data_IF_410111253890
#
_entry.id   IF_410111253890
#
_cell.length_a   1.000
_cell.length_b   1.000
_cell.length_c   1.000
_cell.angle_alpha   90.00
_cell.angle_beta   90.00
_cell.angle_gamma   90.00
#
_symmetry.space_group_name_H-M   'P 1'
#
loop_
_entity.id
_entity.type
_entity.pdbx_description
1 polymer ?
#
# COMPACT_ATOMS: atom_id res chain seq x y z
N UNK A 1 2.53 -75.78 41.45
CA UNK A 1 2.43 -75.70 40.07
C UNK A 1 2.26 -74.59 39.31
N UNK A 2 3.00 -72.91 40.30
CA UNK A 2 4.22 -72.52 41.00
C UNK A 2 5.08 -72.26 38.95
N UNK A 3 4.89 -71.10 38.61
CA UNK A 3 6.14 -70.76 37.94
C UNK A 3 5.54 -69.20 38.14
N UNK A 4 6.20 -68.49 39.16
CA UNK A 4 6.06 -66.94 39.19
C UNK A 4 7.27 -66.61 38.15
N UNK A 5 7.20 -65.60 37.02
CA UNK A 5 7.89 -65.28 35.72
C UNK A 5 8.67 -63.78 36.85
N UNK A 6 10.25 -64.13 37.59
CA UNK A 6 10.88 -63.29 38.17
C UNK A 6 11.50 -62.54 36.24
N UNK A 7 10.86 -61.53 36.34
CA UNK A 7 12.34 -60.84 35.13
C UNK A 7 13.28 -59.57 35.95
N UNK A 8 14.15 -59.26 36.32
CA UNK A 8 15.01 -58.56 37.04
C UNK A 8 15.52 -57.30 36.44
N UNK A 9 15.09 -56.05 36.71
CA UNK A 9 16.03 -54.55 36.72
C UNK A 9 17.45 -54.78 36.76
N UNK A 10 18.33 -54.04 35.61
CA UNK A 10 19.70 -53.94 35.84
C UNK A 10 19.79 -53.06 36.24
N UNK A 11 20.70 -53.00 37.26
CA UNK A 11 20.81 -52.00 38.41
C UNK A 11 21.78 -51.53 37.45
N UNK A 12 22.27 -50.46 37.32
CA UNK A 12 23.08 -49.24 36.54
C UNK A 12 23.31 -48.53 37.74
N UNK A 13 24.52 -48.74 38.60
CA UNK A 13 25.40 -47.73 38.99
C UNK A 13 26.10 -46.50 38.31
N UNK A 14 25.77 -45.76 38.04
CA UNK A 14 26.25 -44.78 37.32
C UNK A 14 27.21 -43.35 38.38
N UNK A 15 28.08 -43.90 39.03
CA UNK A 15 28.89 -43.02 39.49
C UNK A 15 28.80 -41.28 39.23
N UNK A 16 28.47 -40.74 39.88
CA UNK A 16 28.33 -39.20 39.87
C UNK A 16 29.71 -38.34 39.89
N UNK A 17 30.74 -38.50 38.77
CA UNK A 17 31.34 -37.51 38.37
C UNK A 17 31.02 -36.64 38.05
N UNK A 18 31.36 -34.91 39.45
CA UNK A 18 31.20 -34.17 39.45
C UNK A 18 31.81 -33.20 38.35
N UNK A 19 31.57 -33.42 36.72
CA UNK A 19 31.83 -31.89 36.12
C UNK A 19 32.18 -30.78 36.44
N UNK A 20 32.89 -30.35 35.91
CA UNK A 20 32.99 -28.83 36.44
C UNK A 20 31.96 -27.83 35.54
N UNK A 21 31.68 -26.89 36.25
CA UNK A 21 30.62 -26.22 35.36
C UNK A 21 31.05 -25.63 33.87
N UNK A 22 30.55 -25.71 32.81
CA UNK A 22 30.88 -25.59 31.59
C UNK A 22 31.15 -23.74 32.04
N UNK A 23 32.41 -23.36 30.58
CA UNK A 23 33.05 -21.63 31.14
C UNK A 23 32.32 -20.63 30.98
N UNK A 24 30.71 -20.95 29.95
CA UNK A 24 29.71 -20.05 30.36
C UNK A 24 29.15 -19.51 31.61
N UNK A 25 28.80 -20.84 32.35
CA UNK A 25 28.04 -20.44 33.55
C UNK A 25 29.18 -19.66 34.67
N UNK A 26 30.80 -19.66 34.50
CA UNK A 26 31.19 -18.41 35.18
C UNK A 26 31.28 -17.51 34.35
N UNK A 27 31.09 -17.41 33.22
CA UNK A 27 30.91 -16.00 32.07
C UNK A 27 29.61 -15.53 32.50
N UNK A 28 28.34 -15.68 32.74
CA UNK A 28 27.23 -15.25 33.30
C UNK A 28 27.22 -15.19 34.63
N UNK A 29 28.22 -15.70 35.68
CA UNK A 29 28.29 -14.93 36.88
C UNK A 29 28.80 -14.48 37.41
N UNK A 30 30.01 -13.56 36.05
CA UNK A 30 30.80 -12.51 36.57
C UNK A 30 29.52 -11.34 35.75
N UNK A 31 29.28 -11.56 34.46
CA UNK A 31 27.89 -10.61 34.05
C UNK A 31 27.19 -10.36 35.06
N UNK A 32 26.66 -10.89 36.35
CA UNK A 32 25.68 -10.27 37.10
C UNK A 32 26.41 -10.20 38.36
N UNK A 33 27.80 -10.31 38.08
CA UNK A 33 28.48 -9.28 39.39
C UNK A 33 28.74 -7.92 38.98
N UNK A 34 29.05 -7.99 37.33
CA UNK A 34 29.59 -6.79 36.96
C UNK A 34 27.91 -5.82 36.98
N UNK A 35 26.93 -6.46 36.82
CA UNK A 35 25.23 -5.73 36.66
C UNK A 35 25.38 -4.85 38.12
N UNK A 36 25.48 -5.90 39.29
CA UNK A 36 25.44 -5.45 40.72
C UNK A 36 26.36 -4.23 41.20
N UNK A 37 28.01 -4.75 40.55
CA UNK A 37 28.57 -3.28 40.91
C UNK A 37 28.44 -2.02 40.48
N UNK A 38 27.84 -1.97 39.05
CA UNK A 38 27.21 -0.97 38.41
C UNK A 38 26.00 -0.58 39.10
N UNK A 39 25.18 -1.01 39.38
CA UNK A 39 23.80 -0.60 39.95
C UNK A 39 24.34 0.12 41.62
N UNK A 40 25.35 -0.98 42.42
CA UNK A 40 26.06 0.27 43.16
C UNK A 40 26.38 0.84 43.13
N UNK A 41 26.97 1.44 43.08
CA UNK A 41 28.41 2.71 41.59
C UNK A 41 26.97 4.10 41.61
N UNK A 42 26.14 3.40 40.95
CA UNK A 42 24.86 4.03 40.32
C UNK A 42 24.03 4.80 41.86
N UNK A 43 23.83 3.94 42.63
CA UNK A 43 23.46 4.35 44.21
C UNK A 43 24.33 5.40 45.04
N UNK A 44 25.17 5.05 44.90
CA UNK A 44 26.62 5.90 45.69
C UNK A 44 26.20 6.99 44.98
N UNK A 45 26.31 7.13 43.80
CA UNK A 45 26.50 8.75 43.51
C UNK A 45 25.24 9.93 43.84
N UNK A 46 24.10 9.03 43.61
CA UNK A 46 22.85 9.71 44.06
C UNK A 46 22.82 9.88 45.36
N UNK A 47 23.65 9.22 46.45
CA UNK A 47 23.37 9.67 47.72
C UNK A 47 24.29 10.25 48.33
N UNK A 48 25.09 11.64 47.63
CA UNK A 48 26.07 12.71 47.98
C UNK A 48 25.67 14.13 48.19
N UNK A 49 25.26 14.92 49.23
CA UNK A 49 25.09 16.23 48.95
C UNK A 49 26.24 17.31 48.79
N UNK A 50 25.70 17.65 47.96
CA UNK A 50 27.02 18.85 47.06
C UNK A 50 27.28 19.84 48.39
N UNK A 51 28.11 19.94 48.70
CA UNK A 51 28.60 21.04 49.51
C UNK A 51 29.56 22.14 49.28
N UNK A 52 29.52 23.40 48.70
CA UNK A 52 30.15 24.64 48.04
C UNK A 52 31.32 24.24 47.82
N UNK A 53 31.73 25.85 47.21
CA UNK A 53 31.55 27.00 47.39
C UNK A 53 31.82 27.98 46.48
N UNK A 54 31.44 29.07 46.58
CA UNK A 54 31.37 30.58 45.29
C UNK A 54 30.57 31.59 45.84
N UNK A 55 31.11 31.41 47.02
CA UNK A 55 30.84 33.58 47.34
C UNK A 55 31.04 34.36 46.64
N UNK A 56 29.18 34.87 46.49
CA UNK A 56 29.13 36.65 47.29
C UNK A 56 27.84 36.94 46.93
N UNK A 57 27.60 37.20 48.66
CA UNK A 57 26.29 38.14 49.03
C UNK A 57 24.62 38.30 48.41
N UNK A 58 24.15 38.39 49.26
CA UNK A 58 22.68 38.66 49.27
C UNK A 58 22.77 39.95 49.61
N UNK A 59 21.28 40.43 49.83
CA UNK A 59 20.28 40.54 50.49
C UNK A 59 19.11 40.20 49.98
N UNK A 60 18.38 39.23 50.75
CA UNK A 60 17.12 38.46 50.76
C UNK A 60 15.68 39.43 50.28
N UNK A 61 14.91 38.75 49.25
CA UNK A 61 13.26 38.86 49.36
C UNK A 61 12.73 37.51 49.00
N UNK A 62 11.68 36.87 50.01
CA UNK A 62 10.88 36.34 50.11
C UNK A 62 10.22 35.34 48.92
N UNK A 63 10.59 34.20 49.03
CA UNK A 63 9.21 33.59 47.73
C UNK A 63 9.63 32.25 47.93
N UNK A 64 8.88 31.12 48.13
CA UNK A 64 8.27 29.82 48.46
C UNK A 64 8.51 29.06 47.51
N UNK A 65 8.38 27.76 47.37
CA UNK A 65 8.89 26.64 46.77
C UNK A 65 8.99 27.28 45.04
N UNK A 66 9.19 27.32 43.96
CA UNK A 66 9.32 27.37 42.81
C UNK A 66 8.44 26.19 42.45
N UNK A 67 7.12 26.13 41.87
CA UNK A 67 6.41 24.93 41.04
C UNK A 67 7.21 25.44 39.83
N UNK A 68 8.07 24.70 39.28
CA UNK A 68 8.36 25.34 38.21
C UNK A 68 7.09 25.14 37.02
N UNK A 69 6.58 26.07 35.74
CA UNK A 69 5.31 26.21 35.70
C UNK A 69 5.58 24.93 34.71
N UNK A 70 4.83 24.13 34.72
CA UNK A 70 4.17 22.68 33.71
C UNK A 70 3.94 23.61 32.54
N UNK A 71 4.63 23.27 31.24
CA UNK A 71 4.14 23.55 30.03
C UNK A 71 2.67 23.58 30.01
N UNK A 72 1.79 24.04 29.75
CA UNK A 72 0.14 23.00 29.83
C UNK A 72 0.13 23.03 28.25
N UNK A 73 0.61 22.00 28.03
CA UNK A 73 0.42 21.47 26.75
C UNK A 73 -1.11 21.44 26.33
N UNK A 74 -1.73 21.80 24.96
CA UNK A 74 -2.84 21.42 24.46
C UNK A 74 -3.53 20.10 24.46
N UNK A 75 -4.36 19.58 24.63
CA UNK A 75 -4.86 18.51 24.61
C UNK A 75 -5.12 18.01 22.85
N UNK A 76 -4.94 16.41 22.78
CA UNK A 76 -4.61 16.47 21.56
C UNK A 76 -5.96 16.84 20.55
N UNK A 77 -6.39 16.99 19.45
CA UNK A 77 -7.67 16.80 18.64
C UNK A 77 -7.89 15.78 19.24
N UNK A 78 -9.10 15.95 19.15
CA UNK A 78 -9.91 14.38 18.79
C UNK A 78 -10.71 14.40 17.82
N UNK A 79 -10.06 13.19 16.74
CA UNK A 79 -10.71 13.04 15.34
C UNK A 79 -12.06 13.07 15.28
N UNK A 80 -12.65 12.54 14.34
CA UNK A 80 -14.26 12.07 13.74
C UNK A 80 -14.23 11.23 14.70
N UNK A 81 -15.76 11.19 15.08
CA UNK A 81 -16.49 10.12 15.86
C UNK A 81 -16.58 9.36 14.79
N UNK A 82 -16.66 7.99 15.80
CA UNK A 82 -16.68 6.95 14.80
C UNK A 82 -18.08 6.25 14.43
N UNK A 83 -18.56 6.21 12.82
CA UNK A 83 -19.49 6.39 12.15
C UNK A 83 -20.15 4.61 12.22
N UNK A 84 -19.43 3.93 12.87
CA UNK A 84 -19.57 2.49 12.33
C UNK A 84 -19.13 1.26 11.33
N UNK A 85 -18.11 2.41 10.64
CA UNK A 85 -17.29 1.54 9.69
C UNK A 85 -16.36 0.41 9.96
N UNK A 86 -16.54 -0.95 9.82
CA UNK A 86 -15.55 -1.89 10.29
C UNK A 86 -14.51 -1.95 10.00
N UNK A 87 -13.81 -1.07 8.96
CA UNK A 87 -12.35 -0.85 7.78
C UNK A 87 -11.89 0.43 9.01
N UNK A 88 -12.29 1.22 9.13
CA UNK A 88 -12.08 2.16 10.03
C UNK A 88 -11.74 2.14 11.49
N UNK A 89 -12.64 1.73 11.86
CA UNK A 89 -12.56 1.09 13.09
C UNK A 89 -11.12 0.84 14.05
N UNK A 90 -9.89 -0.26 13.61
CA UNK A 90 -9.17 -0.42 13.93
C UNK A 90 -8.14 0.43 14.11
N UNK A 91 -8.22 1.40 13.52
CA UNK A 91 -7.15 3.18 12.93
C UNK A 91 -8.11 4.01 13.91
N UNK A 92 -9.45 3.77 14.30
CA UNK A 92 -9.75 5.07 15.25
C UNK A 92 -9.61 4.46 16.87
N UNK A 93 -9.19 2.77 17.04
CA UNK A 93 -9.31 2.15 18.40
C UNK A 93 -7.84 2.82 18.65
N UNK A 94 -6.78 2.35 17.68
CA UNK A 94 -5.85 2.72 18.04
C UNK A 94 -5.63 4.51 18.24
N UNK A 95 -5.62 5.64 17.58
CA UNK A 95 -6.04 6.69 18.29
C UNK A 95 -6.76 7.04 19.68
N UNK A 96 -7.72 6.41 19.65
CA UNK A 96 -8.23 6.15 21.18
C UNK A 96 -7.49 5.76 22.10
N UNK A 97 -7.04 5.13 21.67
CA UNK A 97 -6.00 3.99 22.92
C UNK A 97 -5.01 4.83 23.47
N UNK A 98 -4.12 5.40 22.05
CA UNK A 98 -3.12 6.44 22.54
C UNK A 98 -3.57 7.83 23.12
N UNK A 99 -4.75 8.51 22.92
CA UNK A 99 -5.14 9.21 23.48
C UNK A 99 -5.47 9.21 24.38
N UNK A 100 -5.95 8.15 25.22
CA UNK A 100 -6.07 7.88 26.53
C UNK A 100 -5.15 7.77 27.17
N UNK A 101 -3.75 7.58 26.86
CA UNK A 101 -3.03 6.91 27.50
C UNK A 101 -1.74 8.69 27.60
N UNK A 102 -1.97 9.54 26.45
CA UNK A 102 -0.93 10.49 26.28
C UNK A 102 -2.47 12.06 26.96
N UNK A 103 -3.60 11.73 27.10
CA UNK A 103 -4.38 12.85 27.45
C UNK A 103 -4.56 12.24 29.07
N UNK A 104 -4.42 11.52 29.24
CA UNK A 104 -4.95 10.63 30.58
C UNK A 104 -5.09 11.79 31.60
N UNK A 105 -4.06 12.60 31.79
CA UNK A 105 -3.82 14.02 32.70
C UNK A 105 -4.75 14.85 32.83
N UNK A 106 -5.45 15.27 31.75
CA UNK A 106 -6.19 16.25 30.84
C UNK A 106 -7.71 15.74 31.12
N UNK A 107 -7.81 14.68 30.71
CA UNK A 107 -9.26 14.03 30.55
C UNK A 107 -9.76 13.67 32.33
N UNK A 108 -8.92 13.36 33.13
CA UNK A 108 -9.28 13.22 34.76
C UNK A 108 -9.53 11.64 34.59
N UNK A 109 -10.85 11.29 35.65
CA UNK A 109 -10.76 10.20 36.20
C UNK A 109 -11.12 9.15 34.93
N UNK A 110 -11.08 7.22 35.57
CA UNK A 110 -11.25 6.65 34.85
C UNK A 110 -12.97 6.48 34.18
N UNK A 111 -13.67 7.19 35.03
CA UNK A 111 -15.03 7.64 34.30
C UNK A 111 -15.10 8.56 33.38
N UNK A 112 -14.04 9.84 33.51
CA UNK A 112 -14.24 10.66 32.81
C UNK A 112 -13.89 10.07 31.29
N UNK A 113 -12.57 9.68 31.31
CA UNK A 113 -12.05 8.41 30.71
C UNK A 113 -13.25 7.75 29.34
N UNK A 114 -14.17 6.85 30.32
CA UNK A 114 -15.26 6.20 29.96
C UNK A 114 -16.22 6.69 29.12
N UNK A 115 -16.72 7.91 29.57
CA UNK A 115 -17.74 9.17 29.07
C UNK A 115 -16.98 9.43 27.95
N UNK A 116 -15.79 9.86 28.06
CA UNK A 116 -15.09 10.33 26.78
C UNK A 116 -14.91 9.40 25.59
N UNK A 117 -14.81 8.50 25.83
CA UNK A 117 -15.04 7.21 24.36
C UNK A 117 -16.39 7.03 24.34
N UNK A 118 -17.14 7.31 25.22
CA UNK A 118 -18.73 7.00 24.44
C UNK A 118 -19.06 8.78 23.89
N UNK A 119 -18.61 9.25 24.23
CA UNK A 119 -18.62 10.72 23.07
C UNK A 119 -18.07 10.95 21.94
N UNK A 120 -16.81 10.35 22.00
CA UNK A 120 -16.25 9.51 20.17
C UNK A 120 -17.03 8.98 19.65
N UNK A 121 -18.39 8.30 19.65
CA UNK A 121 -18.88 7.48 19.29
C UNK A 121 -20.30 8.13 18.51
N UNK A 122 -20.68 7.89 17.39
CA UNK A 122 -21.92 8.53 16.03
C UNK A 122 -22.95 8.10 17.03
N UNK A 123 -24.29 8.73 17.32
CA UNK A 123 -24.98 8.77 18.05
C UNK A 123 -25.89 7.12 17.80
N UNK A 124 -25.86 6.69 16.22
CA UNK A 124 -26.42 5.55 15.66
C UNK A 124 -25.45 4.17 16.70
N UNK A 125 -24.43 4.64 16.76
CA UNK A 125 -23.21 3.29 17.35
C UNK A 125 -23.47 4.04 18.79
N UNK A 126 -24.05 4.47 19.54
CA UNK A 126 -24.00 4.99 21.08
C UNK A 126 -25.17 4.21 21.44
N UNK A 127 -26.80 4.31 20.11
CA UNK A 127 -28.12 3.54 20.73
C UNK A 127 -27.24 1.93 20.57
N UNK A 128 -26.62 1.17 20.23
CA UNK A 128 -26.70 -0.23 19.79
C UNK A 128 -25.59 -0.58 21.54
N UNK A 129 -24.67 0.57 22.40
CA UNK A 129 -23.81 0.09 23.30
C UNK A 129 -24.55 0.66 24.55
N UNK A 130 -25.54 1.47 24.50
CA UNK A 130 -26.39 1.94 25.53
C UNK A 130 -26.36 0.92 26.84
N UNK A 131 -26.41 0.40 26.54
CA UNK A 131 -27.10 -1.31 27.42
C UNK A 131 -25.53 -1.36 28.30
N UNK A 132 -24.26 -1.33 27.79
CA UNK A 132 -23.01 -2.12 27.81
C UNK A 132 -22.26 -0.59 29.12
N UNK A 133 -22.59 0.36 28.45
CA UNK A 133 -22.42 1.58 29.03
C UNK A 133 -23.22 1.87 30.14
N UNK A 134 -24.17 1.60 30.46
CA UNK A 134 -25.28 1.85 32.04
C UNK A 134 -24.55 0.54 32.74
N UNK A 135 -24.05 -0.52 32.45
CA UNK A 135 -23.28 -1.49 32.88
C UNK A 135 -21.87 -1.30 33.54
N UNK A 136 -21.05 0.06 33.30
CA UNK A 136 -20.08 0.67 33.56
C UNK A 136 -19.67 0.30 35.03
N UNK A 137 -20.83 0.38 35.90
CA UNK A 137 -20.07 0.45 37.49
C UNK A 137 -19.42 -0.82 37.34
N UNK A 138 -19.99 -1.89 37.32
CA UNK A 138 -19.58 -3.52 37.20
C UNK A 138 -18.40 -3.92 36.64
N UNK A 139 -17.73 -2.26 35.88
CA UNK A 139 -16.50 -2.96 34.88
C UNK A 139 -15.78 -1.51 35.56
N UNK A 140 -15.88 -0.93 37.06
CA UNK A 140 -15.04 0.13 38.00
C UNK A 140 -14.95 1.64 36.24
N UNK A 141 -15.77 1.66 35.47
CA UNK A 141 -15.54 2.69 34.41
C UNK A 141 -14.07 2.40 33.65
N UNK A 142 -13.85 1.44 33.52
CA UNK A 142 -12.49 1.07 33.04
C UNK A 142 -12.45 1.26 31.32
N UNK A 143 -12.05 2.19 30.76
CA UNK A 143 -11.87 2.49 29.51
C UNK A 143 -11.28 2.09 28.82
N UNK A 144 -10.18 0.96 28.86
CA UNK A 144 -10.02 -0.53 27.86
C UNK A 144 -11.25 -1.30 27.48
N UNK A 145 -11.51 -1.94 29.25
CA UNK A 145 -12.60 -2.75 28.74
C UNK A 145 -13.94 -2.34 27.87
N UNK A 146 -13.94 -1.18 27.84
CA UNK A 146 -15.24 -0.30 26.67
C UNK A 146 -14.58 -0.36 25.00
N UNK A 147 -13.25 -0.24 25.15
CA UNK A 147 -12.44 -0.58 23.61
C UNK A 147 -12.72 -1.89 23.48
N UNK A 148 -12.58 -2.91 24.72
CA UNK A 148 -12.77 -4.38 24.12
C UNK A 148 -14.27 -4.84 23.90
N UNK A 149 -14.68 -4.50 24.55
CA UNK A 149 -16.34 -4.64 24.25
C UNK A 149 -16.63 -4.39 22.63
N UNK A 150 -16.02 -2.79 22.36
CA UNK A 150 -16.21 -2.22 20.60
C UNK A 150 -15.70 -3.53 19.54
N UNK A 151 -14.52 -3.80 20.46
CA UNK A 151 -13.86 -4.36 19.51
C UNK A 151 -14.02 -5.78 18.91
N UNK A 152 -15.36 -6.38 20.14
CA UNK A 152 -16.04 -7.27 20.05
C UNK A 152 -17.38 -7.21 19.14
N UNK A 153 -17.60 -6.21 19.13
CA UNK A 153 -19.23 -5.96 18.76
C UNK A 153 -18.84 -5.63 17.05
N UNK A 154 -17.73 -4.73 17.13
CA UNK A 154 -17.77 -3.86 15.48
C UNK A 154 -16.85 -4.41 15.17
N UNK A 155 -15.66 -5.19 15.17
CA UNK A 155 -14.80 -5.65 14.63
C UNK A 155 -14.98 -7.38 14.33
N UNK A 156 -14.53 -7.18 12.85
CA UNK A 156 -15.04 -8.83 12.38
C UNK A 156 -14.01 -9.86 12.76
N UNK A 157 -14.12 -11.25 14.04
CA UNK A 157 -14.18 -12.04 14.27
C UNK A 157 -12.99 -12.57 13.65
N UNK A 158 -13.38 -12.52 11.75
CA UNK A 158 -12.79 -13.56 11.03
C UNK A 158 -11.32 -12.53 9.89
N UNK A 159 -11.12 -11.94 11.04
CA UNK A 159 -10.46 -10.83 10.17
C UNK A 159 -8.95 -11.35 9.50
N UNK A 160 -8.50 -12.22 10.86
CA UNK A 160 -7.02 -12.71 11.06
C UNK A 160 -7.51 -13.74 10.10
N UNK A 161 -8.39 -14.34 9.89
CA UNK A 161 -8.40 -16.05 9.25
C UNK A 161 -8.57 -15.11 7.30
N UNK A 162 -9.57 -14.39 7.30
CA UNK A 162 -9.34 -13.78 6.04
C UNK A 162 -8.18 -13.41 5.74
N UNK A 163 -7.54 -12.59 6.44
CA UNK A 163 -6.21 -11.82 6.21
C UNK A 163 -5.00 -13.07 5.85
N UNK A 164 -5.19 -13.93 6.14
CA UNK A 164 -4.40 -15.84 6.25
C UNK A 164 -4.35 -15.92 4.82
N UNK A 165 -5.72 -16.54 4.82
CA UNK A 165 -6.14 -16.74 3.97
C UNK A 165 -5.91 -15.95 2.00
N UNK A 166 -6.22 -14.42 2.20
CA UNK A 166 -5.95 -13.74 1.09
C UNK A 166 -3.97 -13.73 1.24
N UNK A 167 -3.63 -13.85 2.26
CA UNK A 167 -2.24 -13.48 2.48
C UNK A 167 -1.71 -14.47 1.59
N UNK A 168 -2.54 -15.95 1.56
CA UNK A 168 -1.69 -17.04 0.57
C UNK A 168 -1.94 -17.22 -0.90
N UNK A 169 -3.03 -16.34 -1.30
CA UNK A 169 -3.03 -15.90 -2.30
C UNK A 169 -2.83 -15.16 -3.09
N UNK A 170 -2.44 -14.33 -2.63
CA UNK A 170 -1.17 -13.33 -2.63
C UNK A 170 -0.67 -13.32 -3.58
N UNK A 171 -0.43 -12.99 -5.19
CA UNK A 171 0.89 -13.21 -5.83
C UNK A 171 1.36 -12.01 -6.75
N UNK A 172 2.04 -11.66 -7.26
CA UNK A 172 2.86 -10.49 -7.39
C UNK A 172 2.87 -11.04 -9.12
N UNK A 173 1.92 -9.46 -9.72
CA UNK A 173 1.47 -9.82 -11.49
C UNK A 173 2.67 -9.79 -12.18
N UNK A 174 2.36 -10.20 -13.49
CA UNK A 174 3.71 -10.54 -14.32
C UNK A 174 4.10 -9.00 -14.63
N UNK A 175 3.77 -7.96 -14.44
CA UNK A 175 4.06 -6.48 -15.07
C UNK A 175 3.79 -5.64 -13.55
N UNK A 176 3.87 -5.71 -12.44
CA UNK A 176 3.80 -5.49 -11.55
C UNK A 176 5.25 -4.88 -10.80
N UNK A 177 5.39 -3.81 -10.58
CA UNK A 177 6.62 -3.67 -9.64
C UNK A 177 6.88 -3.89 -8.24
N UNK A 178 8.20 -4.55 -7.81
CA UNK A 178 8.06 -5.07 -6.61
C UNK A 178 7.70 -4.04 -5.50
N UNK A 179 7.83 -2.91 -5.86
CA UNK A 179 7.27 -2.17 -4.47
C UNK A 179 5.86 -1.99 -4.03
N UNK A 180 5.14 -2.30 -5.52
CA UNK A 180 3.96 -1.93 -4.70
C UNK A 180 3.21 -3.16 -4.54
N UNK A 181 3.59 -3.99 -4.81
CA UNK A 181 3.65 -5.21 -4.62
C UNK A 181 3.74 -5.23 -2.65
N UNK A 182 5.41 -5.26 -2.51
CA UNK A 182 5.85 -5.56 -1.34
C UNK A 182 4.84 -4.62 -0.17
N UNK A 183 4.44 -3.32 -0.29
CA UNK A 183 3.34 -2.73 0.38
C UNK A 183 2.22 -3.48 0.52
N UNK A 184 1.73 -3.83 -0.09
CA UNK A 184 0.55 -5.17 -0.02
C UNK A 184 0.46 -6.15 0.70
N UNK A 185 1.45 -6.70 0.36
CA UNK A 185 2.06 -7.87 0.95
C UNK A 185 2.56 -8.05 2.62
N UNK A 186 3.23 -6.72 3.23
CA UNK A 186 3.24 -6.64 4.43
C UNK A 186 2.30 -6.12 4.85
N UNK A 187 1.24 -5.43 4.05
CA UNK A 187 -0.13 -4.92 5.11
C UNK A 187 -0.67 -6.07 5.01
N UNK A 188 -1.17 -7.36 4.45
CA UNK A 188 -1.51 -8.43 4.82
C UNK A 188 -1.13 -9.31 5.66
N UNK A 189 0.26 -9.54 5.12
CA UNK A 189 1.12 -9.97 6.48
C UNK A 189 1.12 -9.41 8.45
N UNK A 190 0.88 -8.02 8.52
CA UNK A 190 0.90 -7.18 9.30
C UNK A 190 -1.13 -7.64 9.91
N UNK A 191 -1.93 -7.81 9.20
CA UNK A 191 -3.31 -8.63 9.64
C UNK A 191 -3.30 -9.73 9.68
N UNK A 192 -2.61 -10.13 9.10
CA UNK A 192 -2.68 -11.97 9.46
C UNK A 192 -1.90 -12.20 10.70
N UNK A 193 -1.46 -11.38 11.55
CA UNK A 193 -0.78 -11.27 12.09
C UNK A 193 0.72 -11.71 12.11
N UNK A 194 1.48 -11.86 11.60
CA UNK A 194 2.24 -12.42 10.79
C UNK A 194 3.65 -11.34 10.83
N UNK A 195 3.43 -10.38 12.04
CA UNK A 195 5.01 -9.70 12.83
C UNK A 195 5.68 -10.08 13.50
N UNK A 196 4.81 -11.03 13.79
CA UNK A 196 5.51 -11.97 15.10
C UNK A 196 5.95 -13.26 14.44
N UNK A 197 5.95 -14.16 13.32
CA UNK A 197 6.19 -14.50 12.65
C UNK A 197 8.04 -14.71 12.67
N UNK A 198 8.50 -15.95 12.88
CA UNK A 198 10.04 -16.48 12.56
C UNK A 198 9.71 -15.60 11.11
N UNK A 199 11.38 -15.22 10.80
CA UNK A 199 11.55 -14.34 9.63
C UNK A 199 11.72 -15.25 8.43
N UNK A 200 12.61 -17.16 8.54
CA UNK A 200 12.64 -18.02 7.61
C UNK A 200 10.81 -18.24 7.20
N UNK A 201 10.05 -18.34 7.90
CA UNK A 201 7.96 -18.37 7.32
C UNK A 201 7.70 -16.77 6.73
N UNK A 202 8.31 -15.93 7.15
CA UNK A 202 7.76 -14.60 6.60
C UNK A 202 8.81 -14.88 4.86
N UNK A 203 9.84 -14.96 4.92
CA UNK A 203 10.56 -15.47 3.79
C UNK A 203 9.95 -16.62 2.59
N UNK A 204 9.46 -17.65 3.23
CA UNK A 204 9.15 -18.90 2.71
C UNK A 204 7.63 -18.16 1.99
N UNK A 205 7.16 -17.20 2.79
CA UNK A 205 5.54 -16.97 2.49
C UNK A 205 6.14 -15.71 1.22
N UNK A 206 6.95 -14.72 1.01
CA UNK A 206 7.49 -13.87 0.46
C UNK A 206 7.72 -14.30 -0.93
N UNK A 207 8.46 -15.33 -1.24
CA UNK A 207 9.05 -16.04 -2.10
C UNK A 207 8.33 -16.91 -2.96
N UNK A 208 7.10 -17.74 -1.93
CA UNK A 208 6.19 -18.33 -3.05
C UNK A 208 5.07 -17.01 -3.96
N UNK A 209 5.02 -15.85 -3.09
CA UNK A 209 4.03 -14.25 -3.86
C UNK A 209 4.93 -14.10 -4.70
N UNK A 210 6.35 -14.39 -4.77
CA UNK A 210 6.94 -13.32 -6.03
C UNK A 210 6.42 -13.48 -7.25
N UNK A 211 6.41 -13.28 -8.24
CA UNK A 211 6.30 -13.27 -9.68
C UNK A 211 7.20 -14.49 -10.48
N UNK A 212 7.34 -15.60 -11.13
CA UNK A 212 8.43 -16.27 -11.93
C UNK A 212 9.64 -15.40 -12.37
N UNK A 213 9.42 -14.00 -12.84
CA UNK A 213 10.80 -13.77 -13.41
C UNK A 213 11.49 -13.30 -12.04
N UNK A 214 10.96 -12.70 -11.01
CA UNK A 214 11.64 -12.64 -9.80
C UNK A 214 11.91 -13.63 -9.13
N UNK A 215 11.35 -14.94 -9.24
CA UNK A 215 11.89 -16.05 -8.28
C UNK A 215 12.89 -16.66 -9.23
N UNK A 216 13.11 -16.66 -10.68
CA UNK A 216 13.94 -16.89 -11.15
C UNK A 216 15.71 -16.12 -11.41
N UNK A 217 15.30 -14.68 -10.78
CA UNK A 217 16.30 -14.00 -11.17
C UNK A 217 16.78 -14.20 -9.83
N UNK A 218 16.46 -14.78 -8.71
CA UNK A 218 16.46 -14.48 -7.39
C UNK A 218 17.80 -16.21 -6.99
N UNK A 219 17.53 -17.14 -7.79
CA UNK A 219 17.98 -18.38 -8.43
C UNK A 219 19.79 -17.70 -8.16
N UNK A 220 20.52 -17.93 -7.35
CA UNK A 220 22.21 -18.15 -7.41
C UNK A 220 22.19 -16.84 -6.99
N UNK A 221 22.14 -15.86 -6.30
CA UNK A 221 21.50 -14.69 -5.62
C UNK A 221 21.22 -15.40 -3.95
N UNK A 222 22.80 -15.18 -2.92
CA UNK A 222 22.58 -16.11 -1.99
C UNK A 222 21.62 -15.12 -0.98
N UNK A 223 20.61 -15.62 -0.68
CA UNK A 223 19.19 -14.91 -0.12
C UNK A 223 20.01 -15.15 1.01
N UNK A 224 20.10 -14.70 2.41
CA UNK A 224 20.06 -15.13 3.67
C UNK A 224 18.69 -15.28 4.10
N UNK A 225 18.48 -16.53 4.83
CA UNK A 225 17.50 -17.30 5.44
C UNK A 225 17.03 -16.84 6.60
N UNK A 226 18.09 -16.29 7.23
CA UNK A 226 17.68 -15.79 8.82
C UNK A 226 17.39 -14.34 9.27
N UNK A 227 17.39 -13.56 8.05
CA UNK A 227 16.85 -11.92 8.37
C UNK A 227 16.52 -11.55 6.88
N UNK A 228 15.14 -11.27 7.51
CA UNK A 228 14.02 -11.67 6.54
C UNK A 228 14.23 -9.60 5.85
N UNK A 229 14.89 -8.63 6.73
CA UNK A 229 15.36 -7.16 5.91
C UNK A 229 16.20 -7.30 5.22
N UNK A 230 17.42 -8.18 5.45
CA UNK A 230 18.86 -8.19 4.36
C UNK A 230 18.06 -9.08 3.14
N UNK A 231 16.83 -10.16 3.24
CA UNK A 231 16.33 -10.60 2.24
C UNK A 231 15.60 -10.14 1.12
N UNK A 232 14.92 -9.23 1.84
CA UNK A 232 13.68 -7.77 1.13
C UNK A 232 15.05 -6.63 0.42
N UNK A 233 15.99 -6.70 1.17
CA UNK A 233 16.49 -5.55 0.16
C UNK A 233 17.56 -6.39 -1.28
N UNK A 234 17.94 -7.42 -0.88
CA UNK A 234 18.44 -8.19 -2.01
C UNK A 234 16.82 -8.34 -3.29
N UNK A 235 15.90 -8.59 -2.74
CA UNK A 235 15.07 -8.29 -3.55
C UNK A 235 14.26 -7.43 -4.46
N UNK A 236 14.31 -6.05 -3.23
CA UNK A 236 14.71 -4.65 -4.04
C UNK A 236 15.56 -4.62 -5.01
N UNK A 237 16.86 -4.78 -5.27
CA UNK A 237 18.22 -4.77 -6.10
C UNK A 237 17.95 -5.27 -7.03
N UNK A 238 17.24 -7.21 -6.90
CA UNK A 238 16.49 -7.74 -8.23
C UNK A 238 15.88 -7.27 -8.89
N UNK A 239 14.86 -6.25 -8.17
CA UNK A 239 13.63 -5.76 -9.00
C UNK A 239 14.27 -4.16 -9.76
N UNK A 240 15.11 -3.70 -9.42
CA UNK A 240 15.83 -2.75 -9.84
C UNK A 240 16.79 -2.87 -11.13
N UNK A 241 17.42 -4.27 -11.12
CA UNK A 241 17.75 -5.04 -12.10
C UNK A 241 16.81 -5.70 -13.16
N UNK A 242 15.60 -6.20 -13.09
CA UNK A 242 14.78 -6.32 -14.14
C UNK A 242 14.33 -5.22 -14.63
N UNK A 243 14.25 -3.99 -14.13
CA UNK A 243 13.51 -3.02 -14.76
C UNK A 243 14.62 -2.27 -15.55
N UNK A 244 15.73 -2.05 -15.26
CA UNK A 244 16.75 -1.54 -15.53
C UNK A 244 17.23 -2.33 -17.09
N UNK A 245 17.37 -3.65 -16.94
CA UNK A 245 17.42 -4.89 -18.17
C UNK A 245 15.47 -4.66 -19.12
N UNK A 246 14.64 -4.41 -18.72
CA UNK A 246 13.44 -4.02 -19.38
C UNK A 246 13.36 -2.84 -19.56
N UNK A 247 14.29 -1.52 -19.39
CA UNK A 247 14.11 -0.02 -20.22
C UNK A 247 15.65 -0.42 -21.50
N UNK A 248 16.46 -1.01 -20.74
CA UNK A 248 17.53 -1.18 -21.98
C UNK A 248 16.92 -1.84 -23.17
N UNK A 249 16.30 -2.85 -22.92
CA UNK A 249 15.84 -3.97 -24.00
C UNK A 249 14.41 -2.52 -25.10
N UNK A 250 13.91 -1.59 -24.11
CA UNK A 250 13.13 -1.01 -24.98
C UNK A 250 14.24 0.07 -25.91
N UNK A 251 15.05 0.47 -25.24
CA UNK A 251 16.48 1.53 -26.09
C UNK A 251 16.48 0.46 -27.01
N UNK A 252 17.31 -0.73 -26.68
CA UNK A 252 18.02 -1.45 -27.45
C UNK A 252 16.95 -1.92 -29.01
N UNK A 253 15.91 -2.35 -29.06
CA UNK A 253 14.67 -2.50 -29.55
C UNK A 253 14.36 -1.26 -30.54
N UNK A 254 14.48 -0.05 -30.01
CA UNK A 254 14.11 1.27 -30.86
C UNK A 254 14.93 1.72 -31.27
N UNK A 255 16.55 1.63 -30.93
CA UNK A 255 17.55 1.62 -32.05
C UNK A 255 17.82 0.42 -33.13
N UNK A 256 17.82 -0.72 -32.64
CA UNK A 256 18.18 -1.84 -33.54
C UNK A 256 16.91 -2.10 -34.67
N UNK A 257 15.93 -1.55 -34.68
CA UNK A 257 14.79 -1.57 -35.77
C UNK A 257 15.39 -0.02 -36.46
N UNK A 258 16.15 0.78 -36.26
CA UNK A 258 16.50 1.57 -37.06
C UNK A 258 17.64 1.32 -38.41
N UNK A 259 18.57 0.18 -38.33
CA UNK A 259 19.41 -0.24 -38.88
C UNK A 259 19.31 -1.66 -39.14
N UNK A 260 18.31 -2.66 -39.44
CA UNK A 260 18.56 -4.16 -40.74
C UNK A 260 19.11 -3.03 -42.09
N UNK A 261 20.11 -3.32 -42.56
CA UNK A 261 20.22 -2.83 -43.59
C UNK A 261 19.38 -3.50 -45.07
N UNK A 262 18.63 -2.63 -45.42
CA UNK A 262 17.94 -3.24 -46.13
C UNK A 262 18.86 -3.71 -47.60
N UNK A 263 18.69 -4.74 -48.80
CA UNK A 263 19.84 -5.52 -49.02
C UNK A 263 20.09 -3.98 -50.03
N UNK A 264 21.06 -3.35 -50.35
CA UNK A 264 20.85 -1.96 -51.83
C UNK A 264 20.40 -2.96 -52.80
N UNK A 265 19.37 -2.20 -53.45
CA UNK A 265 18.48 -2.52 -54.50
C UNK A 265 19.61 -2.52 -55.47
N UNK A 266 20.30 -3.39 -55.97
CA UNK A 266 21.53 -3.78 -56.90
C UNK A 266 20.50 -3.94 -58.47
N UNK A 267 20.73 -3.20 -59.73
CA UNK A 267 20.30 -3.22 -60.92
C UNK A 267 21.10 -4.23 -61.47
N UNK A 268 20.67 -4.62 -62.64
CA UNK A 268 20.93 -5.95 -63.75
C UNK A 268 22.07 -5.96 -64.33
N UNK A 269 22.87 -4.90 -63.85
CA UNK A 269 24.65 -4.64 -64.32
C UNK A 269 25.32 -4.25 -62.74
N UNK A 270 24.81 -4.93 -61.51
CA UNK A 270 24.98 -5.52 -60.45
C UNK A 270 25.70 -3.73 -59.78
N UNK A 271 25.54 -2.41 -60.30
CA UNK A 271 25.67 -1.35 -59.78
C UNK A 271 24.89 -1.20 -58.42
N UNK A 272 25.08 -0.15 -57.64
CA UNK A 272 24.00 0.14 -56.15
C UNK A 272 23.25 1.19 -56.54
N UNK A 273 22.12 1.17 -57.11
CA UNK A 273 20.63 2.55 -57.47
C UNK A 273 20.84 3.31 -55.82
N UNK A 274 21.87 4.41 -56.13
CA UNK A 274 21.87 5.74 -55.49
C UNK A 274 20.54 6.52 -55.50
N UNK A 275 19.24 6.48 -55.04
CA UNK A 275 18.47 6.81 -55.10
C UNK A 275 18.27 8.34 -54.50
N UNK A 276 18.42 9.50 -54.88
CA UNK A 276 19.17 10.27 -54.41
C UNK A 276 18.30 11.76 -53.16
N UNK A 277 19.76 12.15 -52.81
CA UNK A 277 19.69 12.72 -51.29
C UNK A 277 18.41 13.13 -51.13
N UNK A 278 17.54 13.98 -51.97
CA UNK A 278 16.49 15.26 -51.52
C UNK A 278 15.24 14.58 -50.97
N UNK A 279 15.50 14.09 -49.94
CA UNK A 279 14.02 14.06 -48.95
C UNK A 279 14.57 14.03 -47.28
N UNK A 280 14.97 15.38 -47.17
CA UNK A 280 14.75 15.50 -45.93
C UNK A 280 13.41 16.41 -45.57
N UNK A 281 12.88 16.11 -44.50
CA UNK A 281 11.91 16.40 -43.55
C UNK A 281 10.37 16.19 -44.00
N UNK A 282 9.77 15.76 -42.97
CA UNK A 282 8.15 15.41 -42.48
C UNK A 282 7.97 13.88 -42.09
N UNK A 283 8.32 13.63 -41.14
CA UNK A 283 7.08 12.72 -40.09
C UNK A 283 7.55 10.95 -39.98
N UNK A 284 8.02 10.50 -39.08
CA UNK A 284 7.68 9.72 -38.68
C UNK A 284 6.49 8.73 -38.97
N UNK A 285 6.36 7.84 -39.63
CA UNK A 285 4.96 7.20 -40.28
C UNK A 285 5.72 5.60 -39.39
N UNK A 286 4.78 4.70 -39.07
CA UNK A 286 4.68 3.17 -38.38
C UNK A 286 4.96 2.70 -39.70
N UNK A 287 5.38 1.41 -39.99
CA UNK A 287 5.51 0.43 -41.04
C UNK A 287 4.28 -0.56 -40.95
N UNK A 288 3.49 -0.27 -42.17
CA UNK A 288 2.58 -1.50 -42.29
C UNK A 288 3.00 -2.43 -42.78
N UNK A 289 2.55 -3.79 -41.85
CA UNK A 289 3.08 -4.94 -42.62
C UNK A 289 2.75 -5.44 -43.79
N UNK A 290 3.40 -5.71 -44.54
CA UNK A 290 3.20 -6.32 -46.15
C UNK A 290 2.66 -7.71 -46.31
N UNK A 291 1.65 -7.82 -46.75
CA UNK A 291 0.91 -8.87 -47.71
C UNK A 291 1.02 -8.72 -49.04
N UNK A 292 1.59 -9.86 -49.08
CA UNK A 292 1.62 -10.37 -51.07
C UNK A 292 0.81 -9.76 -51.64
N UNK A 293 1.04 -9.36 -52.56
CA UNK A 293 0.64 -9.77 -54.70
C UNK A 293 0.58 -8.99 -55.62
N UNK A 294 1.15 -8.96 -56.56
CA UNK A 294 0.88 -8.59 -58.40
C UNK A 294 0.86 -7.38 -58.78
N UNK A 295 1.87 -7.12 -59.89
CA UNK A 295 1.73 -6.01 -60.59
C UNK A 295 0.66 -5.76 -61.43
N UNK A 296 0.30 -4.47 -62.46
CA UNK A 296 0.88 -3.48 -62.39
C UNK A 296 -0.80 -2.78 -62.69
N UNK A 297 -0.84 -1.81 -62.28
CA UNK A 297 -1.68 -0.22 -62.61
C UNK A 297 -2.23 0.86 -61.50
N UNK A 298 -1.70 2.01 -62.72
CA UNK A 298 -1.73 2.89 -61.93
C UNK A 298 -2.94 2.96 -61.33
N UNK A 299 -3.58 3.51 -59.86
CA UNK A 299 -4.03 3.91 -59.47
C UNK A 299 -3.72 4.99 -58.26
N UNK A 300 -4.02 6.28 -57.76
CA UNK A 300 -3.30 6.74 -56.69
C UNK A 300 -4.35 6.70 -55.14
N UNK A 301 -3.77 5.59 -54.70
CA UNK A 301 -4.50 5.39 -53.64
C UNK A 301 -4.50 6.20 -52.64
N UNK A 302 -4.82 7.78 -52.71
CA UNK A 302 -4.84 8.89 -52.10
C UNK A 302 -6.12 8.49 -50.93
N UNK A 303 -6.11 8.62 -49.50
CA UNK A 303 -7.16 8.33 -48.85
C UNK A 303 -7.66 9.70 -48.53
N UNK A 304 -9.06 9.66 -48.80
CA UNK A 304 -9.79 10.94 -48.45
C UNK A 304 -9.72 11.56 -47.17
N UNK A 305 -9.53 12.75 -47.11
CA UNK A 305 -9.06 13.65 -45.89
C UNK A 305 -10.16 13.70 -44.92
N UNK A 306 -10.53 13.56 -43.56
CA UNK A 306 -11.44 13.58 -42.87
C UNK A 306 -11.62 14.84 -42.50
N UNK A 307 -13.21 15.24 -42.65
CA UNK A 307 -13.67 16.94 -42.84
C UNK A 307 -14.60 16.66 -41.61
N UNK A 308 -15.22 17.61 -41.00
CA UNK A 308 -16.03 17.41 -39.58
C UNK A 308 -17.43 17.05 -40.75
N UNK A 309 -18.43 16.74 -39.65
CA UNK A 309 -19.63 16.35 -40.16
C UNK A 309 -20.40 17.46 -40.42
N UNK A 310 -20.68 19.10 -40.37
CA UNK A 310 -21.38 19.74 -41.39
C UNK A 310 -21.28 19.57 -42.65
N UNK A 311 -19.58 19.67 -43.18
CA UNK A 311 -19.30 19.15 -44.49
C UNK A 311 -19.81 18.11 -45.21
N UNK A 312 -19.62 17.09 -44.84
CA UNK A 312 -20.43 15.91 -44.83
C UNK A 312 -22.25 15.56 -45.39
N UNK A 313 -22.59 16.85 -44.26
CA UNK A 313 -23.77 16.86 -44.27
C UNK A 313 -24.25 17.80 -45.54
N UNK A 314 -23.48 18.75 -45.64
CA UNK A 314 -23.71 19.54 -46.96
C UNK A 314 -23.63 18.89 -48.62
N UNK A 315 -22.50 17.84 -48.29
CA UNK A 315 -22.31 17.09 -49.69
C UNK A 315 -23.51 16.12 -49.56
N UNK A 316 -24.02 15.72 -48.65
CA UNK A 316 -25.52 14.99 -49.11
C UNK A 316 -26.37 15.49 -49.36
N UNK A 317 -26.69 16.62 -49.25
CA UNK A 317 -27.70 17.84 -49.61
C UNK A 317 -27.31 17.79 -51.27
N UNK A 318 -26.24 18.17 -51.91
CA UNK A 318 -25.20 18.53 -52.81
C UNK A 318 -25.35 17.15 -53.61
N UNK A 319 -25.93 16.04 -52.94
CA UNK A 319 -25.73 14.98 -53.93
C UNK A 319 -24.05 14.48 -54.23
N UNK A 320 -22.95 14.74 -53.25
CA UNK A 320 -21.85 14.39 -53.86
C UNK A 320 -21.01 13.26 -53.31
N UNK A 321 -20.07 12.86 -53.79
CA UNK A 321 -19.24 11.88 -53.21
C UNK A 321 -19.10 12.03 -51.93
N UNK A 322 -18.96 11.63 -50.65
CA UNK A 322 -18.81 11.83 -49.17
C UNK A 322 -17.49 11.71 -48.83
N UNK A 323 -16.97 10.97 -49.79
CA UNK A 323 -14.57 10.57 -49.61
C UNK A 323 -14.24 11.72 -50.36
N UNK A 324 -14.44 12.43 -51.75
CA UNK A 324 -13.91 13.34 -52.91
C UNK A 324 -14.24 14.56 -52.67
N UNK A 325 -15.55 14.62 -52.62
CA UNK A 325 -16.88 15.82 -52.54
C UNK A 325 -16.84 16.08 -53.87
N UNK A 326 -16.63 15.53 -55.03
CA UNK A 326 -16.98 15.17 -56.77
C UNK A 326 -18.28 14.97 -56.79
N UNK A 327 -19.35 15.65 -58.02
CA UNK A 327 -20.69 15.39 -58.38
C UNK A 327 -20.43 13.79 -59.05
N UNK A 328 -19.76 13.60 -59.50
CA UNK A 328 -19.12 12.64 -60.70
C UNK A 328 -20.06 11.36 -60.29
N UNK A 329 -19.44 10.96 -59.35
CA UNK A 329 -19.70 9.63 -58.36
C UNK A 329 -20.30 10.07 -57.16
N UNK A 330 -20.59 8.17 -56.65
CA UNK A 330 -21.43 8.04 -55.10
C UNK A 330 -19.97 7.12 -54.50
N UNK A 331 -19.79 7.24 -53.12
CA UNK A 331 -19.19 6.37 -52.09
C UNK A 331 -18.55 5.45 -52.93
N UNK A 332 -19.96 4.49 -53.50
CA UNK A 332 -19.36 3.27 -54.21
C UNK A 332 -18.41 3.05 -55.65
N UNK A 333 -18.23 4.05 -56.16
CA UNK A 333 -17.48 3.93 -57.16
C UNK A 333 -16.52 4.86 -57.05
N UNK A 334 -16.01 5.08 -55.83
CA UNK A 334 -14.34 6.13 -55.73
C UNK A 334 -13.86 5.75 -55.06
N UNK A 335 -12.81 6.10 -56.34
CA UNK A 335 -11.20 5.51 -56.06
C UNK A 335 -10.39 5.75 -54.90
N UNK A 336 -11.11 6.70 -54.02
CA UNK A 336 -10.60 7.12 -52.80
C UNK A 336 -10.96 6.27 -51.51
N UNK A 337 -9.91 5.86 -50.39
CA UNK A 337 -9.73 4.78 -49.71
C UNK A 337 -10.39 5.82 -48.45
N UNK A 338 -11.42 5.33 -47.59
CA UNK A 338 -12.22 5.82 -46.41
C UNK A 338 -11.27 6.39 -45.83
N UNK A 339 -11.97 7.85 -45.46
CA UNK A 339 -11.18 9.11 -44.40
C UNK A 339 -10.61 8.33 -42.91
N UNK A 340 -9.92 8.39 -42.15
CA UNK A 340 -9.60 7.91 -40.86
C UNK A 340 -9.58 9.06 -40.32
N UNK A 341 -10.91 8.28 -39.04
CA UNK A 341 -10.58 9.23 -37.76
C UNK A 341 -9.19 9.73 -37.34
N UNK A 342 -9.13 11.20 -36.77
CA UNK A 342 -7.96 11.73 -36.27
C UNK A 342 -8.35 10.97 -34.61
N UNK A 343 -7.46 10.08 -33.71
CA UNK A 343 -7.78 10.19 -32.33
C UNK A 343 -7.12 11.34 -31.53
N UNK A 344 -8.56 11.65 -30.70
CA UNK A 344 -8.37 12.73 -30.26
C UNK A 344 -7.48 11.97 -28.76
N UNK A 345 -6.33 12.45 -28.46
CA UNK A 345 -5.56 11.98 -27.43
C UNK A 345 -6.88 13.02 -26.23
N UNK A 346 -7.77 12.32 -25.66
CA UNK A 346 -8.28 13.08 -24.81
C UNK A 346 -7.25 12.74 -23.10
N UNK A 347 -6.80 13.42 -23.38
CA UNK A 347 -6.26 13.59 -21.54
C UNK A 347 -7.31 14.14 -20.45
N UNK A 348 -7.71 12.67 -20.02
CA UNK A 348 -8.92 12.94 -18.81
C UNK A 348 -8.06 13.53 -17.59
N UNK A 349 -8.26 14.78 -17.78
CA UNK A 349 -7.94 14.78 -16.39
C UNK A 349 -9.41 14.85 -15.63
N UNK A 350 -9.16 14.06 -14.58
CA UNK A 350 -10.43 13.46 -13.82
C UNK A 350 -10.53 15.28 -13.00
N UNK A 351 -11.06 16.21 -12.88
CA UNK A 351 -11.57 17.28 -12.24
C UNK A 351 -13.04 16.56 -11.11
N UNK A 352 -12.54 16.51 -9.70
CA UNK A 352 -13.41 15.89 -9.04
C UNK A 352 -14.30 17.15 -9.09
N UNK A 353 -16.06 16.93 -9.24
CA UNK A 353 -16.87 18.25 -9.46
C UNK A 353 -18.10 17.42 -8.79
N UNK A 354 -17.86 17.38 -6.68
CA UNK A 354 -18.77 16.90 -5.78
C UNK A 354 -19.68 18.42 -5.61
N UNK A 355 -20.58 19.12 -6.30
CA UNK A 355 -21.34 20.41 -5.65
C UNK A 355 -22.11 20.13 -6.90
N UNK A 356 -23.19 19.69 -6.78
CA UNK A 356 -24.57 19.97 -7.01
C UNK A 356 -25.56 19.29 -7.19
N UNK A 357 -26.01 18.68 -5.83
CA UNK A 357 -27.05 17.66 -5.93
C UNK A 357 -28.16 18.36 -4.65
N UNK A 358 -27.84 19.24 -3.65
CA UNK A 358 -28.28 20.03 -2.54
C UNK A 358 -29.69 21.26 -2.80
N UNK A 359 -29.99 21.12 -3.83
CA UNK A 359 -31.43 22.39 -3.83
C UNK A 359 -32.66 21.92 -4.74
N UNK A 360 -33.17 20.61 -5.09
CA UNK A 360 -34.12 20.46 -5.82
C UNK A 360 -35.37 19.29 -4.92
N UNK A 361 -35.33 19.26 -3.27
CA UNK A 361 -35.84 18.84 -2.57
C UNK A 361 -36.47 19.65 -1.40
N UNK A 362 -37.17 20.74 -2.22
CA UNK A 362 -38.39 21.30 -1.05
C UNK A 362 -39.45 21.84 -2.23
N UNK A 363 -39.97 21.27 -2.43
CA UNK A 363 -41.18 21.64 -3.71
C UNK A 363 -42.21 20.67 -3.69
N UNK A 364 -42.41 19.66 -2.60
CA UNK A 364 -43.45 18.61 -3.04
C UNK A 364 -44.27 18.07 -1.53
N UNK A 365 -45.27 19.36 -0.97
CA UNK A 365 -45.67 18.97 0.42
C UNK A 365 -46.50 19.61 0.33
N UNK A 366 -47.91 20.66 -0.13
CA UNK A 366 -48.79 21.58 0.12
C UNK A 366 -49.90 21.28 -0.72
N UNK A 367 -50.91 20.29 -0.19
CA UNK A 367 -52.50 20.57 -0.23
C UNK A 367 -52.74 19.22 -0.76
N UNK A 368 -53.14 18.48 0.69
CA UNK A 368 -54.48 17.43 0.74
C UNK A 368 -55.09 17.51 2.01
N UNK A 369 -55.67 18.66 2.28
CA UNK A 369 -56.38 18.53 3.19
C UNK A 369 -58.14 19.21 2.60
N UNK A 370 -59.09 18.55 2.64
CA UNK A 370 -60.15 19.22 1.88
C UNK A 370 -61.16 18.02 2.46
N UNK A 371 -61.80 17.96 3.81
CA UNK A 371 -63.15 17.75 4.31
C UNK A 371 -64.28 17.63 3.67
N UNK A 372 -64.98 16.78 3.24
CA UNK A 372 -66.30 17.56 2.50
C UNK A 372 -67.12 17.65 3.15
N UNK A 373 -68.34 18.59 3.04
CA UNK A 373 -69.58 18.78 3.97
C UNK A 373 -70.90 18.24 3.10
N UNK A 374 -71.06 17.43 4.35
CA UNK A 374 -72.85 17.29 4.36
C UNK A 374 -73.28 16.05 5.31
#
# INVERSE_FOLDING_TARGET
MDQQDNNALPSEQNATASQPPPDWFTEIQQLRQQIATVMQYQASREAQPGTTSGSVRTPSTVNGPAILPQVRRKPIPTGAPYDGDKTTFTAWKILMAHKLVTDRKFIGTDKDQWMFVWQCLAPKIQSRVTAFFEAGPSYQYNPLQFLAYLESVFADPHRMEIAQTELEQLEQASNEAFTSFYVRFEQKLALAGGMNWPDEIKLVKLRRALNKTMRDSSIGRNIPRDSYEAAVNIYRSIAVDIESYRLEEKYRNRYGRATAPTKPITDEDGDARMTGINAATVGRRRPATQGTRTSPGQSSSQRATWVPRSTIDARKEEGACLRCGSKQHFIKDCEMRPAARPVQNLSIHRVNTERENAQEESLDQFSENEAPPS
#
